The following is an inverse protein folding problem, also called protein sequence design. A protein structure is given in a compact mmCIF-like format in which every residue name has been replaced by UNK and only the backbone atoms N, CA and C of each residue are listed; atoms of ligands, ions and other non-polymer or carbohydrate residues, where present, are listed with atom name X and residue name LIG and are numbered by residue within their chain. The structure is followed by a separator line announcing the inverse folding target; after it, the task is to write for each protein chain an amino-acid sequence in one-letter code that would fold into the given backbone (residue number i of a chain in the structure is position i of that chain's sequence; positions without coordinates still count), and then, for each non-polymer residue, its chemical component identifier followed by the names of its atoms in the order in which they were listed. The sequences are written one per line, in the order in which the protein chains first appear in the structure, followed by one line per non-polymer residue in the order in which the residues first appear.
data_IF_196315760469
#
_entry.id   IF_196315760469
#
_cell.length_a   1.000
_cell.length_b   1.000
_cell.length_c   1.000
_cell.angle_alpha   90.00
_cell.angle_beta   90.00
_cell.angle_gamma   90.00
#
_symmetry.space_group_name_H-M   'P 1'
#
loop_
_entity.id
_entity.type
_entity.pdbx_description
1 polymer ?
#
# COMPACT_ATOMS: atom_id res chain seq x y z
N UNK A 1 61.24 -23.29 -12.03
CA UNK A 1 60.30 -23.73 -12.76
C UNK A 1 59.21 -23.97 -11.93
N UNK A 2 57.76 -23.18 -12.17
CA UNK A 2 56.86 -23.08 -11.57
C UNK A 2 55.94 -24.15 -11.61
N UNK A 3 55.26 -24.46 -10.53
CA UNK A 3 53.74 -25.45 -10.37
C UNK A 3 52.72 -24.43 -10.32
N UNK A 4 51.78 -24.18 -11.30
CA UNK A 4 50.81 -23.31 -11.39
C UNK A 4 49.42 -24.38 -11.39
N UNK A 5 49.07 -24.89 -10.07
CA UNK A 5 47.95 -25.54 -10.29
C UNK A 5 46.84 -24.59 -10.10
N UNK A 6 46.04 -24.52 -11.61
CA UNK A 6 44.88 -23.72 -11.59
C UNK A 6 43.57 -24.14 -10.68
N UNK A 7 43.42 -23.60 -10.21
CA UNK A 7 41.97 -23.59 -9.29
C UNK A 7 40.98 -23.21 -10.26
N UNK A 8 40.13 -23.70 -10.58
CA UNK A 8 38.74 -23.84 -11.35
C UNK A 8 37.65 -23.14 -10.62
N UNK A 9 37.98 -22.00 -10.47
CA UNK A 9 36.34 -21.12 -10.36
C UNK A 9 34.94 -21.63 -10.65
N UNK A 10 34.37 -21.71 -9.91
CA UNK A 10 32.93 -22.72 -10.29
C UNK A 10 32.48 -21.41 -10.48
N UNK A 11 31.71 -21.04 -11.97
CA UNK A 11 30.83 -19.80 -12.54
C UNK A 11 29.45 -20.62 -11.79
N UNK A 12 29.02 -19.55 -10.52
CA UNK A 12 27.51 -19.56 -10.37
C UNK A 12 26.82 -19.59 -11.37
N UNK A 13 25.92 -20.07 -12.14
CA UNK A 13 25.19 -20.16 -12.91
C UNK A 13 23.74 -19.10 -12.50
N UNK A 14 23.83 -18.36 -12.66
CA UNK A 14 22.68 -17.48 -12.35
C UNK A 14 21.11 -17.73 -13.46
N UNK A 15 20.60 -18.59 -12.04
CA UNK A 15 19.06 -19.00 -12.48
C UNK A 15 18.43 -17.91 -13.10
N UNK A 16 18.42 -17.88 -14.29
CA UNK A 16 17.77 -17.60 -15.00
C UNK A 16 15.75 -17.16 -15.03
N UNK A 17 15.07 -16.18 -14.23
CA UNK A 17 13.85 -16.76 -13.71
C UNK A 17 12.92 -16.62 -15.15
N UNK A 18 12.62 -17.80 -15.92
CA UNK A 18 11.96 -18.17 -17.03
C UNK A 18 10.25 -17.84 -16.05
N UNK A 19 9.77 -16.66 -16.07
CA UNK A 19 8.31 -16.41 -16.24
C UNK A 19 7.51 -17.22 -17.18
N UNK A 20 7.08 -18.32 -18.05
CA UNK A 20 6.15 -18.51 -18.81
C UNK A 20 5.07 -18.73 -18.24
N UNK A 21 4.55 -17.71 -18.65
CA UNK A 21 2.75 -17.39 -18.44
C UNK A 21 2.59 -16.10 -19.27
N UNK A 22 1.81 -16.31 -20.30
CA UNK A 22 1.24 -15.17 -20.89
C UNK A 22 0.26 -13.98 -19.99
N UNK A 23 0.35 -14.01 -18.70
CA UNK A 23 0.02 -13.24 -17.76
C UNK A 23 0.51 -11.97 -17.63
N UNK A 24 -0.29 -11.05 -17.39
CA UNK A 24 0.48 -9.57 -17.62
C UNK A 24 0.92 -9.21 -15.86
N UNK A 25 2.49 -9.11 -16.08
CA UNK A 25 2.96 -8.47 -14.96
C UNK A 25 1.61 -7.33 -14.18
N UNK A 26 1.74 -7.16 -13.38
CA UNK A 26 0.99 -6.22 -12.64
C UNK A 26 1.38 -4.95 -12.38
N UNK A 27 0.54 -3.98 -12.94
CA UNK A 27 0.83 -2.55 -12.97
C UNK A 27 1.55 -2.00 -11.76
N UNK A 28 2.55 -0.99 -11.96
CA UNK A 28 3.59 -0.75 -10.58
C UNK A 28 2.04 0.12 -10.15
N UNK A 29 2.57 0.69 -8.68
CA UNK A 29 2.00 1.53 -7.76
C UNK A 29 2.25 2.88 -8.07
N UNK A 30 0.93 3.17 -8.38
CA UNK A 30 0.67 4.58 -9.00
C UNK A 30 0.76 5.15 -7.60
N UNK A 31 1.29 6.64 -7.30
CA UNK A 31 1.72 6.91 -5.52
C UNK A 31 1.16 8.19 -5.67
N UNK A 32 0.49 8.78 -7.29
CA UNK A 32 -0.08 10.29 -7.19
C UNK A 32 -1.64 10.03 -7.33
N UNK A 33 -2.54 11.03 -7.41
CA UNK A 33 -4.14 10.61 -7.21
C UNK A 33 -4.58 10.37 -6.18
N UNK A 34 -5.60 9.38 -6.26
CA UNK A 34 -6.21 8.43 -5.49
C UNK A 34 -5.36 7.36 -4.60
N UNK A 35 -4.58 7.69 -3.79
CA UNK A 35 -3.96 6.52 -3.15
C UNK A 35 -4.13 5.30 -2.89
N UNK A 36 -5.47 5.04 -2.35
CA UNK A 36 -6.60 4.21 -1.79
C UNK A 36 -7.08 3.75 -2.89
N UNK A 37 -7.80 3.65 -3.78
CA UNK A 37 -7.87 2.98 -4.94
C UNK A 37 -7.26 2.57 -5.66
N UNK A 38 -5.96 3.56 -6.28
CA UNK A 38 -4.52 2.59 -6.80
C UNK A 38 -3.74 1.46 -5.92
N UNK A 39 -4.00 1.56 -4.78
CA UNK A 39 -3.87 0.69 -3.58
C UNK A 39 -4.25 -0.85 -3.94
N UNK A 40 -6.02 -0.48 -3.97
CA UNK A 40 -7.13 -1.52 -4.30
C UNK A 40 -6.70 -2.15 -5.01
N UNK A 41 -6.47 -1.30 -6.44
CA UNK A 41 -6.09 -2.13 -7.81
C UNK A 41 -4.99 -3.24 -7.54
N UNK A 42 -3.63 -2.42 -6.89
CA UNK A 42 -2.46 -3.26 -7.04
C UNK A 42 -2.65 -4.55 -6.34
N UNK A 43 -3.45 -4.79 -5.28
CA UNK A 43 -3.31 -5.27 -4.40
C UNK A 43 -4.25 -6.72 -4.56
N UNK A 44 -5.30 -6.12 -5.34
CA UNK A 44 -6.37 -6.88 -6.53
C UNK A 44 -5.53 -8.04 -7.25
N UNK A 45 -4.49 -6.93 -7.69
CA UNK A 45 -3.99 -7.62 -9.46
C UNK A 45 -2.40 -8.32 -9.03
N UNK A 46 -2.02 -8.46 -7.60
CA UNK A 46 -0.57 -9.27 -6.86
C UNK A 46 -1.55 -10.47 -6.57
N UNK A 47 -3.09 -10.38 -5.55
CA UNK A 47 -3.46 -11.35 -5.44
C UNK A 47 -3.73 -12.37 -6.61
N UNK A 48 -4.11 -12.26 -7.90
CA UNK A 48 -4.59 -12.72 -8.92
C UNK A 48 -3.16 -12.82 -9.48
N UNK A 49 -2.09 -12.70 -9.53
CA UNK A 49 -0.80 -12.89 -10.37
C UNK A 49 -0.72 -13.99 -9.37
N UNK A 50 -0.35 -13.80 -8.12
CA UNK A 50 -0.11 -14.96 -7.18
C UNK A 50 -0.65 -16.16 -7.67
N UNK A 51 -1.61 -16.19 -7.29
CA UNK A 51 -2.29 -17.45 -7.85
C UNK A 51 -2.04 -18.15 -9.11
N UNK A 52 -2.06 -17.37 -10.60
CA UNK A 52 -1.85 -17.77 -11.74
C UNK A 52 -0.32 -17.90 -12.10
N UNK A 53 0.27 -17.55 -11.61
CA UNK A 53 1.66 -17.41 -11.68
C UNK A 53 2.05 -18.99 -11.07
N UNK A 54 1.44 -19.24 -9.80
CA UNK A 54 1.72 -20.25 -8.83
C UNK A 54 2.59 -19.52 -7.81
N UNK A 55 2.77 -18.26 -8.09
CA UNK A 55 4.14 -18.04 -7.12
C UNK A 55 3.36 -17.61 -5.56
N UNK A 56 2.35 -18.07 -5.03
CA UNK A 56 1.95 -18.23 -3.65
C UNK A 56 2.07 -19.48 -3.57
N UNK A 57 3.08 -20.68 -4.42
CA UNK A 57 4.08 -22.16 -3.67
C UNK A 57 4.81 -22.25 -3.83
N UNK A 58 5.61 -20.70 -4.22
CA UNK A 58 6.90 -20.69 -3.48
C UNK A 58 7.83 -19.80 -2.63
N UNK A 59 9.15 -20.02 -1.99
CA UNK A 59 9.26 -19.71 -0.95
C UNK A 59 9.24 -18.12 -0.58
N UNK A 60 8.81 -17.64 0.55
CA UNK A 60 8.41 -16.44 0.87
C UNK A 60 9.31 -15.10 0.29
N UNK A 61 10.68 -15.53 -0.06
CA UNK A 61 11.36 -14.41 -0.34
C UNK A 61 12.09 -14.38 -1.61
N UNK A 62 10.83 -15.73 -2.49
CA UNK A 62 10.97 -14.51 -4.22
C UNK A 62 9.70 -14.53 -4.37
N UNK A 63 8.57 -14.42 -4.10
CA UNK A 63 7.08 -13.75 -3.60
C UNK A 63 7.58 -12.51 -3.58
N UNK A 64 7.96 -12.37 -2.13
CA UNK A 64 8.83 -10.81 -1.61
C UNK A 64 9.58 -10.50 -2.61
N UNK A 65 9.93 -11.32 -3.04
CA UNK A 65 11.45 -10.25 -4.21
C UNK A 65 10.74 -9.78 -5.77
N UNK A 66 9.34 -10.95 -5.64
CA UNK A 66 8.26 -10.43 -7.19
C UNK A 66 7.46 -8.89 -6.87
N UNK A 67 6.84 -9.15 -5.67
CA UNK A 67 6.58 -8.06 -4.94
C UNK A 67 6.84 -6.73 -5.33
N UNK A 68 8.28 -6.66 -4.57
CA UNK A 68 9.56 -5.88 -4.57
C UNK A 68 9.51 -5.30 -6.24
N UNK A 69 9.51 -5.65 -7.11
CA UNK A 69 10.27 -5.21 -8.44
C UNK A 69 8.41 -4.98 -8.82
N UNK A 70 7.17 -5.31 -8.75
CA UNK A 70 6.29 -5.46 -9.54
C UNK A 70 5.48 -3.60 -8.66
N UNK A 71 5.82 -3.69 -7.87
CA UNK A 71 5.40 -1.88 -7.11
C UNK A 71 5.64 -0.78 -7.13
N UNK A 72 7.21 -1.01 -7.88
CA UNK A 72 7.65 0.12 -8.57
C UNK A 72 8.46 1.25 -7.63
N UNK A 73 9.10 1.93 -8.21
CA UNK A 73 10.08 2.64 -7.92
C UNK A 73 9.75 3.87 -6.28
N UNK A 74 8.64 4.16 -6.85
CA UNK A 74 7.79 5.38 -5.55
C UNK A 74 7.41 4.55 -4.45
N UNK A 75 6.76 3.27 -4.63
CA UNK A 75 6.21 2.44 -3.67
C UNK A 75 7.43 2.02 -3.11
N UNK A 76 8.46 1.78 -3.89
CA UNK A 76 9.45 0.52 -2.94
C UNK A 76 10.11 2.07 -1.96
N UNK A 77 10.29 3.18 -2.26
CA UNK A 77 10.97 4.32 -1.62
C UNK A 77 9.84 4.27 -0.20
N UNK A 78 8.69 4.34 -0.21
CA UNK A 78 8.07 4.26 0.70
C UNK A 78 8.26 2.96 1.84
N UNK A 79 7.83 1.75 0.95
CA UNK A 79 8.47 0.32 1.87
C UNK A 79 10.01 0.71 2.63
N UNK A 80 10.74 1.51 2.02
CA UNK A 80 11.83 1.15 2.58
C UNK A 80 11.85 2.23 4.09
N UNK A 81 11.23 3.04 3.83
CA UNK A 81 11.10 4.16 5.10
C UNK A 81 9.87 3.65 6.20
N UNK A 82 8.85 2.68 5.55
CA UNK A 82 8.31 1.69 6.98
C UNK A 82 9.01 0.88 8.07
N UNK A 83 8.53 1.39 9.04
CA UNK A 83 9.07 1.13 10.22
C UNK A 83 8.88 -0.87 10.39
N UNK A 84 9.40 -1.30 9.36
CA UNK A 84 9.49 -2.70 9.52
C UNK A 84 10.55 -3.89 10.16
N UNK A 85 10.51 -4.35 11.37
CA UNK A 85 12.14 -4.78 11.71
C UNK A 85 12.36 -6.39 10.79
N UNK A 86 13.51 -6.63 10.47
CA UNK A 86 13.92 -7.64 9.94
C UNK A 86 13.44 -8.33 9.50
N UNK A 87 12.53 -9.40 10.91
CA UNK A 87 11.70 -10.39 10.52
C UNK A 87 10.39 -9.83 9.78
N UNK A 88 9.67 -8.88 10.21
CA UNK A 88 8.45 -8.55 9.43
C UNK A 88 8.75 -8.34 7.70
N UNK A 89 9.91 -8.01 7.60
CA UNK A 89 10.71 -7.44 6.02
C UNK A 89 10.46 -8.96 5.21
N UNK A 90 10.45 -10.20 5.84
CA UNK A 90 10.67 -11.31 5.68
C UNK A 90 9.04 -11.83 5.42
N UNK A 91 8.25 -11.36 6.20
CA UNK A 91 6.66 -12.12 5.61
C UNK A 91 5.90 -11.00 4.77
N UNK A 92 5.25 -11.65 4.20
CA UNK A 92 4.72 -11.41 3.01
C UNK A 92 3.60 -10.44 3.36
N UNK A 93 2.99 -10.94 4.14
CA UNK A 93 1.70 -10.63 4.31
C UNK A 93 1.40 -9.24 5.26
N UNK A 94 2.53 -9.15 6.37
CA UNK A 94 3.11 -7.99 7.01
C UNK A 94 3.28 -6.97 6.05
N UNK A 95 3.97 -6.98 5.40
CA UNK A 95 4.83 -6.45 4.52
C UNK A 95 3.35 -5.32 3.27
N UNK A 96 2.31 -6.52 2.81
CA UNK A 96 1.63 -5.87 2.26
C UNK A 96 0.69 -4.97 3.19
N UNK A 97 0.59 -5.79 4.62
CA UNK A 97 -0.50 -5.12 5.63
C UNK A 97 0.25 -3.62 5.93
N UNK A 98 1.16 -3.74 5.67
CA UNK A 98 2.07 -2.45 6.35
C UNK A 98 1.68 -1.00 5.21
N UNK A 99 2.18 -1.36 3.71
CA UNK A 99 2.18 -0.50 2.93
C UNK A 99 0.39 -0.40 2.90
N UNK A 100 -0.45 -1.28 2.79
CA UNK A 100 -1.81 -1.13 3.33
C UNK A 100 -2.25 -0.11 4.09
N UNK A 101 -1.72 0.25 5.34
CA UNK A 101 -1.69 0.63 6.37
C UNK A 101 -0.77 2.47 5.45
N UNK A 102 -0.31 2.32 5.08
CA UNK A 102 0.17 3.76 4.30
C UNK A 102 -0.43 3.95 3.56
N UNK A 103 -1.41 3.17 2.78
CA UNK A 103 -1.71 3.93 1.44
C UNK A 103 -3.16 4.20 1.83
N UNK A 104 -3.61 3.40 2.46
CA UNK A 104 -4.93 3.73 3.32
C UNK A 104 -5.01 3.83 5.04
N UNK A 105 -4.53 4.89 5.31
CA UNK A 105 -3.79 5.73 6.50
C UNK A 105 -5.44 5.12 7.03
N UNK A 106 -5.49 4.43 7.94
CA UNK A 106 -7.01 4.34 9.09
C UNK A 106 -7.41 5.63 9.23
N UNK A 107 -8.35 6.22 8.76
CA UNK A 107 -9.35 7.62 8.78
C UNK A 107 -8.67 7.92 9.95
N UNK A 108 -7.70 9.02 10.28
CA UNK A 108 -7.37 9.24 11.44
C UNK A 108 -8.44 10.41 12.32
N UNK A 109 -9.24 9.51 12.86
CA UNK A 109 -10.46 10.36 13.84
C UNK A 109 -10.66 11.32 14.53
N UNK A 110 -9.15 11.74 15.04
CA UNK A 110 -8.72 12.90 15.94
C UNK A 110 -8.69 13.98 14.81
N UNK A 111 -7.99 13.57 13.77
CA UNK A 111 -7.52 14.60 12.52
C UNK A 111 -8.81 15.17 11.82
N UNK A 112 -10.11 13.69 11.33
CA UNK A 112 -11.25 14.49 10.70
C UNK A 112 -12.01 15.33 12.20
N UNK A 113 -11.98 14.87 13.23
CA UNK A 113 -12.72 15.70 14.35
C UNK A 113 -12.00 17.38 14.60
N UNK A 114 -11.23 16.96 14.31
CA UNK A 114 -10.40 18.57 14.23
C UNK A 114 -10.77 19.44 12.98
N UNK A 115 -10.97 18.90 12.09
CA UNK A 115 -11.39 19.37 10.70
C UNK A 115 -12.96 20.16 10.89
N UNK A 116 -13.60 18.87 11.56
CA UNK A 116 -14.93 19.17 12.02
C UNK A 116 -15.05 20.40 13.06
N UNK A 117 -14.53 20.33 13.86
CA UNK A 117 -14.13 21.56 14.72
C UNK A 117 -13.89 22.53 14.54
N UNK A 118 -12.75 23.08 13.32
CA UNK A 118 -12.64 23.83 12.50
C UNK A 118 -13.81 24.64 11.32
N UNK A 119 -14.59 23.60 11.15
CA UNK A 119 -15.46 24.10 10.25
C UNK A 119 -16.32 25.41 10.76
N UNK A 120 -16.41 26.49 9.93
CA UNK A 120 -17.03 27.23 10.71
C UNK A 120 -17.78 27.82 8.88
N UNK A 121 -19.05 28.77 9.18
CA UNK A 121 -19.76 28.65 7.86
C UNK A 121 -19.41 30.07 7.30
N UNK A 122 -18.90 29.93 5.99
CA UNK A 122 -18.58 30.81 5.09
C UNK A 122 -18.96 32.20 4.75
N UNK A 123 -19.22 33.28 4.92
CA UNK A 123 -19.80 34.64 4.60
C UNK A 123 -20.84 34.35 3.66
N UNK A 124 -20.78 33.65 2.40
CA UNK A 124 -21.32 33.88 1.27
C UNK A 124 -22.00 32.36 1.12
N UNK A 125 -22.09 31.95 2.28
CA UNK A 125 -22.42 30.10 2.64
C UNK A 125 -23.93 30.35 3.29
N UNK A 126 -25.05 29.09 2.28
CA UNK A 126 -26.38 29.30 2.82
C UNK A 126 -25.94 28.36 4.00
N UNK A 127 -27.01 28.37 5.16
CA UNK A 127 -26.83 27.42 6.73
C UNK A 127 -26.89 26.02 5.97
N UNK A 128 -27.76 25.87 5.14
CA UNK A 128 -28.34 24.57 4.29
C UNK A 128 -27.04 23.79 3.75
N UNK A 129 -26.47 24.83 3.16
CA UNK A 129 -24.43 24.32 2.85
C UNK A 129 -23.90 24.06 3.81
N UNK A 130 -23.92 24.47 4.22
CA UNK A 130 -22.62 24.97 6.06
C UNK A 130 -23.23 23.39 6.48
N UNK A 131 -24.71 23.07 7.06
CA UNK A 131 -25.53 22.18 7.68
C UNK A 131 -24.35 20.72 6.47
N UNK A 132 -24.70 20.54 5.49
CA UNK A 132 -24.60 19.30 4.38
C UNK A 132 -23.30 19.28 4.19
N UNK A 133 -22.29 20.39 4.72
CA UNK A 133 -20.81 20.22 4.56
C UNK A 133 -20.20 19.65 6.04
N UNK A 134 -21.09 19.92 7.33
CA UNK A 134 -20.60 19.67 8.51
C UNK A 134 -21.35 17.76 8.50
N UNK A 135 -22.23 17.78 8.33
CA UNK A 135 -23.08 16.44 8.00
C UNK A 135 -21.73 15.63 7.15
N UNK A 136 -21.04 16.06 6.33
CA UNK A 136 -20.52 15.31 5.44
C UNK A 136 -19.11 14.91 6.24
N UNK A 137 -18.55 15.96 6.92
CA UNK A 137 -17.03 15.72 8.09
C UNK A 137 -17.58 14.94 9.20
N UNK A 138 -18.63 15.24 9.52
CA UNK A 138 -19.09 14.13 10.61
C UNK A 138 -18.79 12.69 10.21
N UNK A 139 -19.15 12.24 8.95
CA UNK A 139 -19.92 10.74 8.35
C UNK A 139 -17.80 10.45 8.91
N UNK A 140 -16.88 10.99 8.71
CA UNK A 140 -15.75 10.47 8.78
C UNK A 140 -15.30 10.55 9.93
N UNK A 141 -15.66 11.13 11.16
CA UNK A 141 -15.31 11.96 12.68
C UNK A 141 -15.84 10.38 13.46
N UNK A 142 -16.50 9.10 13.32
CA UNK A 142 -16.94 8.01 14.06
C UNK A 142 -17.77 8.98 15.32
N UNK A 143 -18.73 9.67 14.93
CA UNK A 143 -19.41 10.09 16.57
C UNK A 143 -20.72 9.56 16.71
N UNK A 144 -20.99 8.21 15.55
CA UNK A 144 -21.85 7.58 16.14
C UNK A 144 -23.54 8.31 16.05
N UNK A 145 -23.97 7.20 17.09
CA UNK A 145 -25.47 8.25 17.68
C UNK A 145 -25.13 10.20 17.95
N UNK A 146 -24.48 10.45 18.88
CA UNK A 146 -23.84 12.05 18.56
C UNK A 146 -23.97 12.80 17.73
N UNK A 147 -23.62 11.84 16.61
CA UNK A 147 -23.54 13.39 14.74
C UNK A 147 -24.74 14.23 14.67
N UNK A 148 -26.42 13.79 14.99
CA UNK A 148 -27.17 14.40 14.83
C UNK A 148 -26.86 15.93 15.77
N UNK A 149 -26.63 15.33 17.17
CA UNK A 149 -26.49 16.13 18.50
C UNK A 149 -25.21 17.82 18.36
N UNK A 150 -24.53 17.01 17.40
CA UNK A 150 -23.17 18.23 17.37
C UNK A 150 -23.83 18.96 15.74
N UNK A 151 -24.17 18.61 15.15
CA UNK A 151 -24.81 19.05 14.10
C UNK A 151 -26.18 20.26 14.18
N UNK A 152 -26.35 20.70 15.08
CA UNK A 152 -28.13 21.21 15.74
C UNK A 152 -27.63 22.33 15.47
N UNK A 153 -28.87 23.28 15.03
CA UNK A 153 -29.30 24.53 14.60
C UNK A 153 -27.98 25.24 15.16
#
# INVERSE_FOLDING_TARGET
MPDTSGEQQAVAQATTLNFTSTFPVPSPMVCQGDKVANWEFLKQQWEDYEVATGLEKRDTKTRLATLRSVMGKECMQIFMNLKLTVEERKDIEICIGALEAHFKPKRNVVYERYKFNLCSQNAEESVDDYVNRLRKLASSCQFGTLTDELIRD
#
